data_IF_685716643301
#
_entry.id   IF_685716643301
#
_cell.length_a   1.000
_cell.length_b   1.000
_cell.length_c   1.000
_cell.angle_alpha   90.00
_cell.angle_beta   90.00
_cell.angle_gamma   90.00
#
_symmetry.space_group_name_H-M   'P 1'
#
loop_
_entity.id
_entity.type
_entity.pdbx_description
1 polymer ?
#
# COMPACT_ATOMS: atom_id res chain seq x y z
N UNK A 1 -8.33 -10.00 6.69
CA UNK A 1 -8.16 -9.00 7.10
C UNK A 1 -6.98 -9.21 8.29
N UNK A 2 -5.61 -8.38 8.30
CA UNK A 2 -4.74 -8.62 8.96
C UNK A 2 -5.17 -7.21 10.34
N UNK A 3 -5.03 -7.85 11.20
CA UNK A 3 -5.24 -7.01 12.38
C UNK A 3 -3.72 -6.31 12.70
N UNK A 4 -4.09 -5.44 13.70
CA UNK A 4 -2.77 -4.31 14.33
C UNK A 4 -1.72 -5.14 14.56
N UNK A 5 -1.80 -6.26 15.58
CA UNK A 5 -1.15 -7.25 16.44
C UNK A 5 -0.62 -7.60 14.79
N UNK A 6 -0.97 -7.88 13.55
CA UNK A 6 -0.12 -8.95 12.98
C UNK A 6 0.76 -7.47 12.01
N UNK A 7 0.07 -6.41 11.46
CA UNK A 7 1.39 -5.46 11.18
C UNK A 7 2.24 -4.82 12.27
N UNK A 8 2.36 -4.89 13.47
CA UNK A 8 3.53 -4.57 14.27
C UNK A 8 4.63 -5.70 14.01
N UNK A 9 4.51 -6.95 13.83
CA UNK A 9 5.69 -7.62 13.58
C UNK A 9 6.73 -7.53 12.06
N UNK A 10 6.01 -6.68 11.54
CA UNK A 10 6.98 -5.74 10.65
C UNK A 10 8.16 -4.74 10.89
N UNK A 11 7.98 -4.60 12.42
CA UNK A 11 8.47 -3.33 12.78
C UNK A 11 9.02 -3.16 14.27
N UNK A 12 10.30 -3.23 14.19
CA UNK A 12 11.15 -3.17 15.75
C UNK A 12 10.18 -2.48 16.84
N UNK A 13 11.33 -3.06 18.13
CA UNK A 13 10.07 -2.98 19.51
C UNK A 13 10.79 -1.15 19.71
N UNK A 14 10.99 -0.49 19.19
CA UNK A 14 11.76 0.40 20.15
C UNK A 14 11.79 2.10 19.43
N UNK A 15 11.13 2.61 18.72
CA UNK A 15 11.39 3.83 18.20
C UNK A 15 9.52 4.48 18.08
N UNK A 16 9.60 5.69 18.69
CA UNK A 16 8.26 6.26 18.70
C UNK A 16 7.13 7.00 17.33
N UNK A 17 8.61 7.15 16.43
CA UNK A 17 7.62 7.30 15.12
C UNK A 17 7.28 5.76 14.20
N UNK A 18 7.57 4.86 14.94
CA UNK A 18 6.47 2.92 14.69
C UNK A 18 4.82 3.12 15.20
N UNK A 19 4.73 3.64 16.13
CA UNK A 19 3.34 3.45 16.24
C UNK A 19 2.67 4.49 15.13
N UNK A 20 2.67 5.29 14.65
CA UNK A 20 2.37 6.06 13.64
C UNK A 20 2.50 5.90 12.33
N UNK A 21 3.25 4.96 11.95
CA UNK A 21 3.81 4.30 10.44
C UNK A 21 2.98 2.94 10.58
N UNK A 22 3.03 2.55 11.45
CA UNK A 22 1.88 1.38 11.99
C UNK A 22 0.60 1.98 11.55
N UNK A 23 -0.31 2.69 12.40
CA UNK A 23 -1.57 3.04 11.78
C UNK A 23 -1.70 3.15 10.58
N UNK A 24 -0.76 3.88 9.87
CA UNK A 24 -0.82 4.32 8.35
C UNK A 24 -0.24 3.37 7.40
N UNK A 25 -0.03 2.25 7.99
CA UNK A 25 0.61 0.75 7.57
C UNK A 25 -0.74 0.12 7.11
N UNK A 26 -1.84 -0.32 8.52
CA UNK A 26 -2.80 -0.66 8.68
C UNK A 26 -3.95 -0.21 7.49
N UNK A 27 -3.78 1.47 7.73
CA UNK A 27 -4.90 2.18 6.49
C UNK A 27 -4.34 1.96 5.16
N UNK A 28 -3.23 1.69 4.99
CA UNK A 28 -2.53 1.31 3.68
C UNK A 28 -2.92 0.01 2.97
N UNK A 29 -3.29 -0.71 4.02
CA UNK A 29 -3.87 -2.71 3.83
C UNK A 29 -5.12 -2.24 3.44
N UNK A 30 -6.16 -1.32 4.10
CA UNK A 30 -7.59 -1.45 3.98
C UNK A 30 -7.85 -0.48 2.83
N UNK A 31 -6.93 0.64 2.40
CA UNK A 31 -7.08 1.09 0.69
C UNK A 31 -6.74 0.29 -0.35
N UNK A 32 -5.57 -0.47 -0.21
CA UNK A 32 -5.48 -1.48 -0.71
C UNK A 32 -6.50 -2.44 -1.33
N UNK A 33 -7.29 -3.23 0.17
CA UNK A 33 -8.18 -3.80 0.16
C UNK A 33 -9.80 -3.46 -0.76
N UNK A 34 -9.72 -1.99 -0.51
CA UNK A 34 -11.28 -1.59 -1.12
C UNK A 34 -10.30 -1.26 -2.55
N UNK A 35 -9.56 -0.87 -3.10
CA UNK A 35 -9.06 -0.72 -4.64
C UNK A 35 -9.19 -1.64 -5.42
N UNK A 36 -8.66 -3.17 -4.47
CA UNK A 36 -8.29 -4.56 -5.55
C UNK A 36 -10.05 -5.18 -5.10
N UNK A 37 -10.82 -4.88 -4.47
CA UNK A 37 -12.13 -5.42 -4.50
C UNK A 37 -13.20 -4.49 -5.42
N UNK A 38 -12.57 -3.84 -6.35
CA UNK A 38 -13.41 -2.70 -7.19
C UNK A 38 -13.16 -3.38 -8.81
N UNK A 39 -14.15 -3.59 -9.53
CA UNK A 39 -14.58 -3.84 -10.59
C UNK A 39 -13.40 -3.78 -12.13
N UNK A 40 -12.17 -2.26 -11.55
CA UNK A 40 -11.42 -2.27 -12.35
C UNK A 40 -10.05 -2.01 -12.26
N UNK A 41 -10.19 -3.01 -10.72
CA UNK A 41 -8.42 -3.51 -10.25
C UNK A 41 -7.57 -4.56 -10.99
N UNK A 42 -7.86 -4.92 -11.89
CA UNK A 42 -7.62 -5.54 -13.29
C UNK A 42 -6.78 -4.78 -14.05
N UNK A 43 -6.94 -3.02 -14.36
CA UNK A 43 -6.84 -2.36 -14.82
C UNK A 43 -5.33 -1.55 -14.05
N UNK A 44 -5.30 -1.48 -12.78
CA UNK A 44 -4.03 -1.40 -11.50
C UNK A 44 -2.94 -2.60 -11.50
N UNK A 45 -1.87 -1.58 -11.76
CA UNK A 45 -0.79 -2.38 -11.35
C UNK A 45 0.18 -1.82 -9.62
N UNK A 46 -0.14 -2.04 -8.91
CA UNK A 46 0.35 -1.37 -7.61
C UNK A 46 2.06 -1.29 -7.49
N UNK A 47 2.72 -0.38 -7.55
CA UNK A 47 3.97 -0.43 -7.65
C UNK A 47 4.83 0.64 -6.48
N UNK A 48 5.83 0.93 -6.38
CA UNK A 48 6.38 1.72 -5.71
C UNK A 48 6.75 1.01 -4.50
N UNK A 49 7.86 1.99 -3.48
CA UNK A 49 7.97 1.33 -1.77
C UNK A 49 6.98 0.87 -1.06
N UNK A 50 6.03 1.50 -1.46
CA UNK A 50 4.85 0.72 -0.05
C UNK A 50 4.40 -0.34 -0.60
N UNK A 51 5.08 -0.95 -2.31
CA UNK A 51 4.33 -2.45 -2.68
C UNK A 51 5.81 -3.14 -2.32
N UNK A 52 7.17 -2.93 -2.36
CA UNK A 52 8.05 -3.49 -1.93
C UNK A 52 7.80 -3.45 -0.17
N UNK A 53 7.65 -2.99 0.18
CA UNK A 53 7.15 -2.77 1.67
C UNK A 53 6.10 -4.13 2.06
N UNK A 54 5.07 -4.01 1.56
CA UNK A 54 4.14 -4.72 1.71
C UNK A 54 3.82 -5.88 0.82
N UNK A 55 4.38 -6.11 -0.25
CA UNK A 55 4.61 -7.40 -0.84
C UNK A 55 5.25 -8.19 -0.96
N UNK A 56 6.51 -7.34 -0.69
CA UNK A 56 7.35 -8.08 -0.77
C UNK A 56 8.76 -7.65 0.40
N UNK A 57 7.71 -7.39 1.98
CA UNK A 57 8.59 -7.57 2.93
C UNK A 57 9.64 -6.80 3.20
N UNK A 58 9.97 -5.68 2.52
CA UNK A 58 11.19 -4.84 2.52
C UNK A 58 11.04 -4.10 4.08
N UNK A 59 12.23 -3.71 4.70
CA UNK A 59 12.09 -3.44 6.62
C UNK A 59 11.93 -1.42 6.13
N UNK A 60 11.76 -1.01 4.98
CA UNK A 60 11.53 0.51 5.04
C UNK A 60 10.08 0.76 4.51
N UNK A 61 9.52 1.35 5.87
CA UNK A 61 8.00 1.96 5.54
C UNK A 61 8.45 3.10 4.37
N UNK A 62 6.84 3.22 4.20
CA UNK A 62 6.83 4.20 2.52
C UNK A 62 5.11 4.83 2.64
N UNK A 63 5.24 5.80 2.58
CA UNK A 63 3.93 6.34 2.83
C UNK A 63 2.82 6.22 1.36
N UNK A 64 3.95 6.53 0.20
CA UNK A 64 3.02 6.56 -0.99
C UNK A 64 2.37 5.51 -1.60
N UNK A 65 1.62 5.58 -1.86
CA UNK A 65 0.64 4.47 -2.81
C UNK A 65 0.66 4.31 -3.75
N UNK A 66 1.61 3.92 -5.03
CA UNK A 66 2.06 4.49 -6.25
C UNK A 66 1.35 3.13 -7.40
N UNK A 67 0.55 3.33 -8.16
CA UNK A 67 -0.22 2.62 -9.24
C UNK A 67 -0.34 3.03 -10.63
N UNK A 68 0.49 1.81 -11.33
CA UNK A 68 0.51 2.07 -13.19
C UNK A 68 -0.96 1.62 -13.65
N UNK A 69 -1.25 2.12 -14.33
CA UNK A 69 -2.70 2.42 -15.11
C UNK A 69 -2.58 1.54 -16.40
N UNK A 70 -2.70 -0.10 -16.51
CA UNK A 70 -2.57 -0.84 -17.94
C UNK A 70 -3.94 -0.29 -18.92
N UNK A 71 -3.68 0.36 -19.72
CA UNK A 71 -4.82 0.78 -20.95
C UNK A 71 -4.81 2.44 -20.78
N UNK A 72 -4.56 3.28 -20.37
CA UNK A 72 -4.68 4.79 -20.43
C UNK A 72 -3.73 5.21 -21.82
N UNK A 73 -4.67 5.49 -22.39
CA UNK A 73 -4.24 6.65 -24.12
C UNK A 73 -4.19 7.59 -23.37
N UNK A 74 -3.80 8.67 -23.67
CA UNK A 74 -3.84 10.50 -23.35
C UNK A 74 -5.20 10.24 -23.68
N UNK A 75 -6.15 10.82 -22.92
CA UNK A 75 -7.83 11.08 -23.83
C UNK A 75 -7.22 12.60 -24.71
N UNK A 76 -7.48 12.05 -25.65
CA UNK A 76 -7.71 13.36 -26.65
C UNK A 76 -8.77 14.15 -26.17
N UNK A 77 -8.58 14.80 -25.37
CA UNK A 77 -9.22 16.39 -25.00
C UNK A 77 -9.32 16.78 -26.56
N UNK A 78 -11.22 16.84 -26.93
CA UNK A 78 -11.38 17.90 -28.39
C UNK A 78 -11.16 19.06 -28.04
#
# INVERSE_FOLDING_TARGET
>A
MLSLTEVEKFYPANQPLFKRNIFREDLQYKIIQIIYHADYADKLSFMGGTCLRIVFGTNIFSEDLDFDNAGTTARNEP
#
